data_IF_601622132984
#
_entry.id   IF_601622132984
#
_cell.length_a   1.000
_cell.length_b   1.000
_cell.length_c   1.000
_cell.angle_alpha   90.00
_cell.angle_beta   90.00
_cell.angle_gamma   90.00
#
_symmetry.space_group_name_H-M   'P 1'
#
loop_
_entity.id
_entity.type
_entity.pdbx_description
1 polymer ?
#
# COMPACT_ATOMS: atom_id res chain seq x y z
N UNK A 1 -25.81 -4.70 -11.64
CA UNK A 1 -25.33 -6.18 -10.67
C UNK A 1 -24.81 -5.98 -9.37
N UNK A 2 -24.87 -6.28 -8.86
CA UNK A 2 -23.89 -6.67 -7.21
C UNK A 2 -24.39 -7.12 -6.16
N UNK A 3 -24.03 -6.69 -5.05
CA UNK A 3 -24.31 -7.28 -3.77
C UNK A 3 -24.72 -5.83 -2.82
N UNK A 4 -26.03 -5.64 -2.32
CA UNK A 4 -25.81 -4.26 -1.53
C UNK A 4 -25.44 -4.49 -0.30
N UNK A 5 -24.38 -3.52 0.09
CA UNK A 5 -23.81 -3.42 1.22
C UNK A 5 -24.81 -3.50 2.88
N UNK A 6 -26.09 -3.49 2.20
CA UNK A 6 -27.11 -3.93 3.57
C UNK A 6 -27.88 -5.03 2.99
N UNK A 7 -26.67 -5.94 2.80
CA UNK A 7 -28.00 -7.67 1.96
C UNK A 7 -28.45 -8.01 2.94
N UNK A 8 -28.04 -7.77 4.37
CA UNK A 8 -28.59 -8.94 5.75
C UNK A 8 -30.13 -8.14 6.26
N UNK A 9 -30.29 -6.98 5.86
CA UNK A 9 -31.67 -6.06 6.00
C UNK A 9 -32.65 -6.18 4.72
N UNK A 10 -31.80 -6.09 3.23
CA UNK A 10 -33.02 -5.63 2.39
C UNK A 10 -32.41 -7.11 1.54
N UNK A 11 -32.03 -7.96 1.68
CA UNK A 11 -31.71 -9.22 0.85
C UNK A 11 -31.18 -9.36 -0.70
N UNK A 12 -31.27 -7.85 -1.51
CA UNK A 12 -30.36 -7.66 -2.49
C UNK A 12 -28.88 -8.18 -2.71
N UNK A 13 -29.20 -9.07 -3.85
CA UNK A 13 -28.16 -9.70 -4.36
C UNK A 13 -28.44 -10.42 -5.61
N UNK A 14 -27.83 -9.46 -6.68
CA UNK A 14 -28.27 -9.65 -8.03
C UNK A 14 -26.63 -10.15 -8.75
N UNK A 15 -26.07 -11.05 -8.55
CA UNK A 15 -24.82 -11.67 -9.48
C UNK A 15 -24.52 -11.59 -10.79
N UNK A 16 -23.48 -10.88 -10.99
CA UNK A 16 -23.38 -11.55 -12.48
C UNK A 16 -23.61 -12.80 -13.32
N UNK A 17 -23.96 -14.22 -13.10
CA UNK A 17 -24.79 -14.90 -13.57
C UNK A 17 -25.87 -14.90 -13.75
N UNK A 18 -27.06 -14.43 -12.83
CA UNK A 18 -28.02 -14.31 -12.70
C UNK A 18 -28.72 -13.10 -13.67
N UNK A 19 -27.72 -11.62 -13.82
CA UNK A 19 -27.90 -10.77 -14.85
C UNK A 19 -27.62 -11.18 -15.96
N UNK A 20 -27.20 -12.08 -16.36
CA UNK A 20 -26.87 -12.57 -17.91
C UNK A 20 -27.79 -13.37 -18.26
N UNK A 21 -28.10 -14.16 -17.28
CA UNK A 21 -29.32 -15.40 -17.45
C UNK A 21 -30.84 -14.41 -18.07
N UNK A 22 -30.83 -13.11 -17.34
CA UNK A 22 -32.19 -12.76 -17.28
C UNK A 22 -31.96 -11.70 -18.70
N UNK A 23 -30.48 -11.58 -19.43
CA UNK A 23 -30.32 -10.67 -20.37
C UNK A 23 -29.62 -10.92 -21.25
N UNK A 24 -29.75 -12.67 -21.95
CA UNK A 24 -29.05 -13.12 -23.10
C UNK A 24 -28.52 -12.53 -24.18
N UNK A 25 -29.42 -11.55 -24.83
CA UNK A 25 -28.53 -10.31 -25.75
C UNK A 25 -27.91 -9.12 -25.35
N UNK A 26 -27.35 -9.53 -24.26
CA UNK A 26 -26.41 -8.20 -23.90
C UNK A 26 -24.98 -9.25 -23.42
N UNK A 27 -24.78 -10.47 -24.10
CA UNK A 27 -23.63 -10.95 -24.12
C UNK A 27 -23.10 -10.55 -25.73
N UNK A 28 -22.23 -9.21 -25.15
CA UNK A 28 -21.66 -9.20 -26.87
C UNK A 28 -20.57 -10.26 -26.63
N UNK A 29 -20.65 -10.79 -28.18
CA UNK A 29 -19.50 -11.58 -28.72
C UNK A 29 -17.77 -11.21 -28.07
N UNK A 30 -17.64 -10.21 -27.77
CA UNK A 30 -16.68 -9.44 -27.21
C UNK A 30 -15.90 -10.34 -25.95
N UNK A 31 -15.75 -11.37 -25.62
CA UNK A 31 -14.24 -11.74 -25.69
C UNK A 31 -13.34 -11.77 -26.52
N UNK A 32 -13.00 -10.68 -26.72
CA UNK A 32 -11.84 -9.98 -27.36
C UNK A 32 -10.92 -10.65 -26.43
N UNK A 33 -10.46 -12.10 -27.12
CA UNK A 33 -9.44 -12.78 -26.36
C UNK A 33 -8.45 -12.23 -25.56
N UNK A 34 -8.07 -12.25 -24.67
CA UNK A 34 -7.50 -11.17 -23.43
C UNK A 34 -6.17 -11.26 -24.08
N UNK A 35 -5.74 -9.85 -24.81
CA UNK A 35 -4.10 -9.76 -25.30
C UNK A 35 -3.45 -9.66 -24.02
N UNK A 36 -2.57 -10.25 -23.62
CA UNK A 36 -2.07 -10.51 -22.45
C UNK A 36 -1.09 -9.13 -22.91
N UNK A 37 -1.05 -8.45 -21.74
CA UNK A 37 -0.63 -7.22 -21.58
C UNK A 37 0.85 -7.01 -21.88
N UNK A 38 1.13 -6.69 -23.20
CA UNK A 38 2.68 -6.72 -23.24
C UNK A 38 2.79 -5.60 -22.95
N UNK A 39 4.04 -5.18 -21.94
CA UNK A 39 4.42 -3.81 -21.77
C UNK A 39 4.85 -3.27 -22.45
N UNK A 40 4.71 -1.96 -22.88
CA UNK A 40 6.10 -1.37 -23.91
C UNK A 40 7.60 -1.92 -23.69
N UNK A 41 8.05 -1.85 -24.89
CA UNK A 41 9.30 -2.39 -24.54
C UNK A 41 10.21 -0.89 -24.55
N UNK A 42 9.79 -0.37 -23.51
CA UNK A 42 10.40 1.06 -23.48
C UNK A 42 11.20 1.03 -22.23
N UNK A 43 12.34 0.30 -22.00
CA UNK A 43 13.22 0.48 -21.00
C UNK A 43 13.76 1.52 -20.46
N UNK A 44 12.46 2.44 -20.26
CA UNK A 44 12.99 3.61 -19.15
C UNK A 44 13.46 3.27 -17.93
N UNK A 45 14.51 3.69 -17.66
CA UNK A 45 15.18 2.88 -16.04
C UNK A 45 14.52 3.83 -15.39
N UNK A 46 14.35 2.85 -14.57
CA UNK A 46 13.52 3.00 -13.02
C UNK A 46 13.87 4.40 -12.20
N UNK A 47 13.48 4.99 -11.62
CA UNK A 47 14.34 6.03 -10.76
C UNK A 47 14.12 5.23 -9.38
N UNK A 48 14.98 5.83 -8.63
CA UNK A 48 14.91 5.29 -7.25
C UNK A 48 15.52 6.59 -6.15
N UNK A 49 14.30 6.37 -5.02
CA UNK A 49 14.82 7.40 -3.99
C UNK A 49 16.30 6.95 -2.97
N UNK A 50 17.06 7.52 -2.81
CA UNK A 50 17.75 7.72 -1.71
C UNK A 50 17.73 6.64 -0.42
N UNK A 51 17.96 5.81 -0.32
CA UNK A 51 17.90 5.15 1.14
C UNK A 51 18.11 5.81 2.47
N UNK A 52 19.23 6.75 2.24
CA UNK A 52 19.16 7.96 3.37
C UNK A 52 17.95 8.64 3.83
N UNK A 53 17.14 8.56 3.07
CA UNK A 53 15.58 8.97 3.36
C UNK A 53 14.45 7.85 4.47
N UNK A 54 15.00 6.41 3.90
CA UNK A 54 14.66 5.49 4.82
C UNK A 54 15.20 5.87 6.43
N UNK A 55 16.40 5.93 6.46
CA UNK A 55 16.83 5.86 7.60
C UNK A 55 16.69 7.39 8.24
N UNK A 56 16.83 8.65 8.02
CA UNK A 56 16.29 9.59 8.00
C UNK A 56 15.09 9.83 9.04
N UNK A 57 13.72 8.90 8.82
CA UNK A 57 12.68 8.55 8.84
C UNK A 57 12.25 8.04 9.55
N UNK A 58 12.98 6.83 10.22
CA UNK A 58 12.93 6.14 10.85
C UNK A 58 12.53 6.87 12.37
N UNK A 59 11.44 6.12 12.57
CA UNK A 59 10.70 6.56 13.99
C UNK A 59 9.85 5.49 14.75
N UNK A 60 10.07 5.42 15.62
CA UNK A 60 9.05 4.70 17.00
C UNK A 60 7.88 5.84 16.98
N UNK A 61 7.92 7.27 16.87
CA UNK A 61 7.16 8.18 17.48
C UNK A 61 5.93 8.62 15.96
N UNK A 62 5.04 7.50 15.69
CA UNK A 62 3.92 8.03 14.77
C UNK A 62 2.59 7.55 15.36
N UNK A 63 1.75 8.40 14.88
CA UNK A 63 0.57 8.38 15.41
C UNK A 63 -0.33 6.72 15.27
N UNK A 64 0.15 6.43 14.38
CA UNK A 64 -0.01 4.76 14.19
C UNK A 64 0.86 3.70 14.92
N UNK A 65 1.93 4.11 15.41
CA UNK A 65 2.81 3.55 16.57
C UNK A 65 2.09 3.35 17.76
N UNK A 66 1.74 4.87 18.55
CA UNK A 66 0.92 5.16 19.17
C UNK A 66 -0.32 4.21 19.49
N UNK A 67 -1.19 4.27 18.03
CA UNK A 67 -2.13 2.76 18.27
C UNK A 67 -2.11 1.70 18.24
N UNK A 68 -0.33 1.20 18.14
CA UNK A 68 -0.06 -0.02 18.33
C UNK A 68 0.38 -0.47 19.92
N UNK A 69 0.90 0.56 20.39
CA UNK A 69 1.32 0.48 21.65
C UNK A 69 0.31 0.08 22.97
N UNK A 70 -1.03 0.44 22.16
CA UNK A 70 -2.03 0.42 23.21
C UNK A 70 -2.80 -1.48 22.90
N UNK A 71 -2.53 -2.33 21.71
CA UNK A 71 -2.50 -2.69 22.15
C UNK A 71 -1.53 -4.81 21.83
N UNK A 72 -0.34 -4.06 21.75
CA UNK A 72 1.01 -5.02 21.64
C UNK A 72 2.30 -4.84 22.68
N UNK A 73 2.71 -5.91 22.83
CA UNK A 73 4.40 -5.86 23.30
C UNK A 73 4.98 -4.20 22.89
N UNK A 74 5.46 -3.66 23.67
CA UNK A 74 6.99 -2.89 22.78
C UNK A 74 7.89 -3.27 22.21
N UNK A 75 8.05 -4.47 22.87
CA UNK A 75 9.10 -5.40 21.79
C UNK A 75 8.85 -5.51 20.56
N UNK A 76 7.38 -6.29 20.37
CA UNK A 76 6.62 -6.54 19.44
C UNK A 76 6.52 -5.38 18.01
N UNK A 77 6.51 -4.48 18.75
CA UNK A 77 6.11 -2.93 17.92
C UNK A 77 7.87 -2.54 17.19
N UNK A 78 8.56 -2.69 18.34
CA UNK A 78 10.18 -2.66 17.54
C UNK A 78 10.50 -3.22 16.65
N UNK A 79 10.73 -4.66 16.82
CA UNK A 79 10.78 -5.67 15.42
C UNK A 79 9.78 -5.60 14.38
N UNK A 80 9.01 -5.18 14.43
CA UNK A 80 8.08 -4.75 13.53
C UNK A 80 8.21 -3.82 12.45
N UNK A 81 8.49 -2.69 13.22
CA UNK A 81 8.85 -1.34 13.12
C UNK A 81 10.44 -1.39 12.81
N UNK A 82 11.09 -1.85 12.83
CA UNK A 82 12.47 -2.49 12.09
C UNK A 82 12.34 -3.33 10.99
N UNK A 83 11.65 -4.58 10.91
CA UNK A 83 11.48 -5.18 9.88
C UNK A 83 10.81 -4.37 9.10
N UNK A 84 9.82 -4.09 8.87
CA UNK A 84 9.32 -2.85 8.02
C UNK A 84 9.98 -1.58 7.46
N UNK A 85 11.20 -1.22 7.99
CA UNK A 85 11.42 0.54 8.41
C UNK A 85 10.37 1.09 8.39
N UNK A 86 9.60 1.02 9.40
CA UNK A 86 8.34 2.28 9.28
C UNK A 86 9.30 3.34 9.37
N UNK A 87 9.04 4.71 8.99
CA UNK A 87 9.21 5.70 9.17
C UNK A 87 8.15 6.70 9.42
N UNK A 88 8.63 7.81 10.17
CA UNK A 88 7.32 9.16 10.58
C UNK A 88 7.77 10.11 9.60
N UNK A 89 7.14 11.23 9.32
CA UNK A 89 6.92 12.37 9.30
C UNK A 89 7.00 13.61 10.55
N UNK A 90 7.81 14.70 10.18
CA UNK A 90 7.40 15.39 11.12
C UNK A 90 5.83 15.74 12.28
N UNK A 91 5.04 15.80 11.00
CA UNK A 91 3.78 15.27 11.87
C UNK A 91 3.16 14.14 12.37
N UNK A 92 3.85 13.25 12.60
CA UNK A 92 3.30 12.15 13.34
C UNK A 92 3.38 11.11 11.99
N UNK A 93 2.94 11.50 10.62
CA UNK A 93 2.17 11.06 9.98
C UNK A 93 2.99 9.41 9.30
N UNK A 94 2.63 8.26 9.81
CA UNK A 94 3.82 7.15 9.05
C UNK A 94 3.98 7.19 7.53
N UNK A 95 4.97 6.48 7.45
CA UNK A 95 5.60 6.08 6.16
C UNK A 95 5.79 5.06 5.78
N UNK A 96 4.90 4.37 4.76
CA UNK A 96 5.39 2.52 4.29
C UNK A 96 6.05 2.72 3.88
N UNK A 97 7.18 2.68 3.42
CA UNK A 97 7.99 2.69 2.57
C UNK A 97 7.96 1.13 1.46
N UNK A 98 8.12 1.16 0.51
CA UNK A 98 8.35 0.47 -0.75
C UNK A 98 9.26 0.69 -0.84
N UNK A 99 10.34 -0.83 -0.41
CA UNK A 99 11.46 -1.33 -1.09
C UNK A 99 11.62 -3.08 -1.53
N UNK A 100 11.97 -2.72 -2.53
CA UNK A 100 11.86 -3.86 -3.55
C UNK A 100 12.61 -5.33 -2.87
N UNK A 101 12.53 -6.42 -3.76
CA UNK A 101 13.62 -7.47 -3.58
C UNK A 101 15.24 -7.03 -3.94
N UNK A 102 15.40 -6.16 -4.35
CA UNK A 102 17.01 -6.02 -4.21
C UNK A 102 17.68 -4.92 -3.79
N UNK A 103 16.50 -4.19 -2.60
CA UNK A 103 16.61 -3.12 -1.62
C UNK A 103 15.99 -2.01 -1.65
N UNK A 104 16.42 -1.57 -3.18
CA UNK A 104 15.95 -0.05 -3.65
C UNK A 104 14.82 0.43 -3.49
N UNK A 105 14.86 1.31 -3.08
CA UNK A 105 13.58 2.16 -2.32
C UNK A 105 12.77 2.85 -3.70
N UNK A 106 11.78 2.72 -4.09
CA UNK A 106 10.91 3.04 -4.88
C UNK A 106 10.10 4.24 -4.34
N UNK A 107 9.31 4.51 -3.49
CA UNK A 107 8.59 4.91 -2.46
C UNK A 107 8.75 5.24 -0.90
N UNK A 108 7.85 5.70 -0.27
CA UNK A 108 7.07 5.63 0.77
C UNK A 108 5.48 5.95 0.52
N UNK A 109 4.77 4.98 0.98
CA UNK A 109 3.21 6.05 1.12
C UNK A 109 2.95 6.33 2.77
N UNK A 110 2.57 7.56 2.53
CA UNK A 110 2.45 8.41 4.21
C UNK A 110 1.01 8.67 4.55
N UNK A 111 0.39 8.36 5.65
CA UNK A 111 -0.72 8.30 5.59
C UNK A 111 -1.17 8.36 7.23
N UNK A 112 -2.37 9.12 7.39
CA UNK A 112 -2.21 9.59 8.65
C UNK A 112 -3.35 8.48 9.63
N UNK A 113 -3.45 8.31 10.87
CA UNK A 113 -4.08 7.32 12.05
C UNK A 113 -4.61 8.20 13.24
N UNK A 114 -5.57 7.50 13.11
CA UNK A 114 -5.90 8.05 14.53
C UNK A 114 -5.73 7.25 15.58
N UNK A 115 -4.47 8.06 16.77
CA UNK A 115 -3.76 7.24 17.95
C UNK A 115 -4.67 6.31 18.87
N UNK A 116 -5.62 6.71 18.98
CA UNK A 116 -6.54 6.26 19.73
C UNK A 116 -7.42 5.19 19.54
N UNK A 117 -7.89 4.98 17.92
CA UNK A 117 -8.89 3.37 17.01
C UNK A 117 -8.02 2.92 16.17
N UNK A 118 -6.93 3.71 15.76
CA UNK A 118 -5.97 3.12 14.14
C UNK A 118 -6.90 3.38 13.08
N UNK A 119 -8.00 4.36 13.26
CA UNK A 119 -8.48 4.44 11.89
C UNK A 119 -7.86 5.19 11.05
N UNK A 120 -7.89 5.19 9.42
CA UNK A 120 -7.52 6.41 8.97
C UNK A 120 -8.07 8.02 9.40
N UNK A 121 -7.48 8.76 9.32
CA UNK A 121 -8.00 10.28 9.07
C UNK A 121 -7.79 10.83 7.59
N UNK A 122 -9.42 11.04 7.23
CA UNK A 122 -9.66 11.69 6.17
C UNK A 122 -10.14 13.36 6.52
N UNK A 123 -9.26 14.06 5.63
CA UNK A 123 -9.05 14.75 5.29
C UNK A 123 -9.43 15.71 4.08
N UNK A 124 -9.80 16.91 3.63
CA UNK A 124 -10.11 17.41 2.17
C UNK A 124 -8.97 17.61 2.14
N UNK A 125 -7.46 17.59 2.22
CA UNK A 125 -6.34 17.48 1.48
C UNK A 125 -6.16 16.31 1.28
N UNK A 126 -6.49 15.03 1.18
CA UNK A 126 -6.31 14.14 0.79
C UNK A 126 -5.69 13.02 2.22
N UNK A 127 -5.98 11.91 2.40
CA UNK A 127 -5.87 11.29 3.52
C UNK A 127 -4.35 10.18 3.27
N UNK A 128 -4.06 10.52 1.46
CA UNK A 128 -2.60 9.72 0.92
C UNK A 128 -1.81 10.68 0.18
N UNK A 129 -1.17 10.29 1.01
CA UNK A 129 0.46 11.18 0.29
C UNK A 129 1.96 10.50 -0.11
N UNK A 130 2.46 10.49 -1.12
CA UNK A 130 3.79 9.90 -1.41
C UNK A 130 4.96 10.84 -1.00
N UNK A 131 5.75 9.93 -0.52
CA UNK A 131 7.57 10.60 -0.50
C UNK A 131 8.27 11.24 -1.80
N UNK A 132 7.90 10.45 -2.67
CA UNK A 132 7.85 10.91 -3.98
C UNK A 132 7.69 12.24 -4.22
N UNK A 133 6.36 12.44 -4.07
CA UNK A 133 5.66 14.03 -4.30
C UNK A 133 6.44 14.73 -4.01
N UNK A 134 6.35 14.90 -2.46
CA UNK A 134 7.11 15.62 -1.87
C UNK A 134 8.46 16.27 -2.00
N UNK A 135 9.42 15.01 -2.41
CA UNK A 135 10.83 15.25 -3.32
C UNK A 135 10.78 16.00 -4.46
N UNK A 136 9.56 15.38 -5.29
CA UNK A 136 9.45 16.47 -6.43
C UNK A 136 9.46 18.03 -5.92
N UNK A 137 8.25 17.97 -5.15
CA UNK A 137 7.62 19.95 -4.65
C UNK A 137 8.79 20.57 -4.37
N UNK A 138 9.74 19.78 -3.57
CA UNK A 138 11.08 20.22 -2.57
C UNK A 138 12.44 20.60 -3.82
N UNK A 139 12.22 19.57 -5.03
CA UNK A 139 13.08 19.83 -5.92
C UNK A 139 14.67 19.07 -5.80
N UNK A 140 14.58 18.26 -5.20
CA UNK A 140 15.07 17.13 -3.83
C UNK A 140 15.36 15.80 -5.35
N UNK A 141 14.36 15.33 -6.18
CA UNK A 141 14.13 14.53 -7.16
C UNK A 141 13.52 15.30 -8.51
N UNK A 142 14.28 14.60 -9.98
CA UNK A 142 13.75 15.09 -11.00
C UNK A 142 12.20 15.17 -11.17
N UNK A 143 11.64 16.28 -12.09
CA UNK A 143 10.06 16.32 -11.85
C UNK A 143 9.61 15.09 -12.67
N UNK A 144 10.72 14.38 -14.03
CA UNK A 144 10.11 13.61 -14.97
C UNK A 144 10.71 12.45 -13.93
N UNK A 145 10.88 11.83 -12.89
CA UNK A 145 11.04 10.91 -11.87
C UNK A 145 10.13 9.58 -12.17
N UNK A 146 10.84 8.18 -12.96
CA UNK A 146 10.37 7.17 -13.65
C UNK A 146 9.77 6.67 -12.31
N UNK A 147 8.19 6.59 -11.94
CA UNK A 147 8.01 5.68 -10.58
C UNK A 147 7.87 4.35 -10.84
N UNK A 148 8.75 3.20 -10.75
CA UNK A 148 7.70 1.83 -10.63
C UNK A 148 7.28 1.32 -9.16
N UNK A 149 6.37 1.26 -8.77
CA UNK A 149 6.25 1.13 -7.23
C UNK A 149 6.70 -0.41 -6.88
N UNK A 150 6.51 -0.92 -5.52
CA UNK A 150 6.50 -2.69 -5.78
C UNK A 150 5.64 -2.49 -4.43
N UNK A 151 5.60 -3.84 -3.84
CA UNK A 151 4.42 -4.28 -2.96
C UNK A 151 5.39 -4.13 -1.43
N UNK A 152 4.84 -3.42 -0.51
CA UNK A 152 4.92 -3.15 0.86
C UNK A 152 5.54 -4.26 1.44
N UNK A 153 6.37 -4.64 2.10
CA UNK A 153 7.37 -5.37 2.37
C UNK A 153 7.95 -6.44 1.83
N UNK A 154 8.06 -6.14 0.40
CA UNK A 154 8.70 -7.24 -0.72
C UNK A 154 10.34 -7.42 -0.13
N UNK A 155 11.04 -6.42 0.22
CA UNK A 155 12.23 -6.76 0.52
C UNK A 155 12.39 -7.81 2.02
N UNK A 156 11.51 -8.22 2.74
CA UNK A 156 11.44 -9.30 3.33
C UNK A 156 11.24 -10.57 2.84
N UNK A 157 10.88 -10.89 1.61
CA UNK A 157 10.99 -12.13 0.91
C UNK A 157 12.22 -12.87 1.01
N UNK A 158 13.36 -12.12 0.69
CA UNK A 158 14.62 -12.02 0.71
C UNK A 158 14.90 -12.65 1.98
N UNK A 159 14.68 -11.94 3.04
CA UNK A 159 14.96 -12.12 4.35
C UNK A 159 14.55 -13.61 5.00
N UNK A 160 13.69 -13.86 4.38
CA UNK A 160 12.61 -15.58 4.39
C UNK A 160 12.27 -16.33 3.55
N UNK A 161 12.99 -16.50 2.50
CA UNK A 161 12.63 -16.91 1.05
C UNK A 161 11.91 -18.86 1.83
N UNK A 162 11.63 -19.09 2.87
CA UNK A 162 11.09 -20.38 2.91
C UNK A 162 10.02 -20.33 3.39
N UNK A 163 9.29 -18.48 3.91
CA UNK A 163 8.38 -18.58 4.78
C UNK A 163 7.22 -18.29 3.95
N UNK A 164 6.01 -18.64 4.36
CA UNK A 164 4.88 -18.74 3.29
C UNK A 164 4.00 -17.49 3.34
N UNK A 165 4.24 -16.69 2.06
CA UNK A 165 3.89 -15.20 1.79
C UNK A 165 2.27 -14.77 2.14
N UNK A 166 1.66 -14.08 3.32
CA UNK A 166 0.45 -13.69 2.72
C UNK A 166 0.34 -12.16 1.87
N UNK A 167 -0.81 -12.08 1.23
CA UNK A 167 -0.71 -10.81 0.44
C UNK A 167 -2.42 -10.02 0.79
N UNK A 168 -2.11 -8.96 1.56
CA UNK A 168 -3.21 -8.18 2.22
C UNK A 168 -3.23 -6.73 1.54
N UNK A 169 -4.27 -5.98 1.87
CA UNK A 169 -4.73 -4.92 0.75
C UNK A 169 -4.00 -3.56 1.29
N UNK A 170 -3.63 -4.17 2.24
CA UNK A 170 -3.12 -2.91 3.06
C UNK A 170 -1.93 -2.86 3.91
N UNK A 171 -0.77 -2.24 3.68
CA UNK A 171 0.89 -1.71 4.60
C UNK A 171 -0.10 -1.92 5.98
N UNK A 172 -1.42 -1.43 6.84
CA UNK A 172 -1.54 -1.39 8.05
C UNK A 172 -1.61 -3.03 8.56
N UNK A 173 -2.65 -3.90 7.49
CA UNK A 173 -2.83 -4.81 7.44
C UNK A 173 -1.69 -6.03 7.67
N UNK A 174 -0.93 -5.48 6.54
CA UNK A 174 0.76 -6.13 6.57
C UNK A 174 1.40 -6.36 8.04
N UNK A 175 1.34 -5.14 8.34
CA UNK A 175 1.89 -5.06 9.86
C UNK A 175 1.08 -5.58 10.99
N UNK A 176 -0.23 -5.74 11.04
CA UNK A 176 -1.07 -6.26 12.23
C UNK A 176 -0.86 -7.83 12.06
N UNK A 177 -0.77 -8.21 10.84
CA UNK A 177 -0.48 -9.80 10.46
C UNK A 177 0.61 -10.32 10.48
N UNK A 178 1.73 -9.71 11.21
CA UNK A 178 3.44 -10.23 11.08
C UNK A 178 3.73 -10.57 12.67
#
# INVERSE_FOLDING_TARGET
>A
VGICDRVNKCGYHYPPRMYFADNPGNIKESYQSYKPYNPPDIETPVDYISFNYVIKSKSTESNFIDFLKKRFPVERIRQVSDEYMLGATKSRDVIFWQIDFTGKVRTGKIMQYDPLIGKRIHNKSGAINWVHNKLKQQGKISQNFNLAQCLFGEHLLKCYPQKVVAIVESEKTAVLAS
#
